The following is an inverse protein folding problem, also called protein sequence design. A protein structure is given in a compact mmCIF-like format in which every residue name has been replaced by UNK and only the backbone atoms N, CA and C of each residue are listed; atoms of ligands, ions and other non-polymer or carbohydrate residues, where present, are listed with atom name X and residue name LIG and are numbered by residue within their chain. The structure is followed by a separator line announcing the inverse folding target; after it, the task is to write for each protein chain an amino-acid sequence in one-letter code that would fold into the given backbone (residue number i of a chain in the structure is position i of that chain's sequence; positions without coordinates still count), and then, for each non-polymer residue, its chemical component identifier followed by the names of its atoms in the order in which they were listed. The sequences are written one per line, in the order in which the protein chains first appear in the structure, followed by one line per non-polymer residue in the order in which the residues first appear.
data_IF_989878371925
#
_entry.id   IF_989878371925
#
_cell.length_a   1.000
_cell.length_b   1.000
_cell.length_c   1.000
_cell.angle_alpha   90.00
_cell.angle_beta   90.00
_cell.angle_gamma   90.00
#
_symmetry.space_group_name_H-M   'P 1'
#
loop_
_entity.id
_entity.type
_entity.pdbx_description
1 polymer ?
#
# COMPACT_ATOMS: atom_id res chain seq x y z
N UNK A 1 1.75 13.53 -27.49
CA UNK A 1 2.84 13.31 -26.29
C UNK A 1 2.23 11.85 -25.27
N UNK A 2 1.05 11.23 -25.69
CA UNK A 2 0.14 10.09 -25.18
C UNK A 2 1.37 8.87 -25.42
N UNK A 3 1.87 8.87 -26.30
CA UNK A 3 2.65 7.66 -26.99
C UNK A 3 4.01 7.87 -26.17
N UNK A 4 4.73 9.15 -26.48
CA UNK A 4 5.94 9.34 -25.74
C UNK A 4 5.71 8.94 -24.32
N UNK A 5 4.46 9.19 -23.57
CA UNK A 5 4.32 8.68 -22.14
C UNK A 5 4.03 7.29 -22.01
N UNK A 6 3.41 6.63 -22.90
CA UNK A 6 3.10 5.28 -22.55
C UNK A 6 4.72 4.48 -23.03
N UNK A 7 5.70 4.94 -23.92
CA UNK A 7 6.89 4.35 -24.51
C UNK A 7 7.86 4.85 -23.08
N UNK A 8 7.53 5.15 -22.03
CA UNK A 8 8.22 5.50 -21.09
C UNK A 8 8.02 4.81 -19.93
N UNK A 9 6.44 4.61 -19.94
CA UNK A 9 6.06 3.57 -18.84
C UNK A 9 6.50 2.10 -19.25
N UNK A 10 6.72 1.61 -20.49
CA UNK A 10 6.69 0.43 -20.89
C UNK A 10 8.70 0.10 -21.16
N UNK A 11 8.95 1.12 -21.07
CA UNK A 11 10.74 1.26 -21.30
C UNK A 11 10.99 0.46 -19.17
N UNK A 12 10.05 1.32 -18.62
CA UNK A 12 10.68 1.16 -17.18
C UNK A 12 9.90 -0.27 -16.65
N UNK A 13 9.33 -0.94 -17.19
CA UNK A 13 8.46 -1.90 -16.89
C UNK A 13 9.10 -3.19 -17.71
N UNK A 14 9.76 -3.17 -18.72
CA UNK A 14 11.03 -3.68 -19.62
C UNK A 14 12.24 -3.83 -18.57
N UNK A 15 12.62 -2.58 -17.98
CA UNK A 15 13.94 -2.21 -17.36
C UNK A 15 13.52 -3.65 -16.19
N UNK A 16 12.76 -3.16 -15.39
CA UNK A 16 12.11 -4.04 -13.92
C UNK A 16 12.45 -5.82 -13.98
N UNK A 17 11.61 -5.88 -15.51
CA UNK A 17 11.25 -7.12 -15.76
C UNK A 17 12.59 -7.74 -16.11
N UNK A 18 13.38 -6.95 -17.30
CA UNK A 18 14.99 -7.86 -17.19
C UNK A 18 15.55 -7.83 -15.61
N UNK A 19 15.61 -6.98 -15.19
CA UNK A 19 16.37 -7.42 -13.78
C UNK A 19 15.99 -8.39 -13.03
N UNK A 20 14.89 -8.36 -12.55
CA UNK A 20 13.52 -9.68 -12.33
C UNK A 20 13.91 -10.85 -13.00
N UNK A 21 13.98 -10.98 -14.42
CA UNK A 21 14.39 -12.22 -15.24
C UNK A 21 15.93 -12.62 -14.83
N UNK A 22 16.77 -11.49 -14.59
CA UNK A 22 17.82 -11.53 -14.61
C UNK A 22 18.80 -12.08 -13.09
N UNK A 23 17.75 -11.58 -11.85
CA UNK A 23 18.34 -11.83 -10.36
C UNK A 23 17.58 -13.66 -10.66
N UNK A 24 16.21 -14.18 -11.25
CA UNK A 24 15.50 -15.15 -10.92
C UNK A 24 16.58 -16.00 -12.03
N UNK A 25 17.42 -16.09 -12.91
CA UNK A 25 17.99 -16.93 -13.85
C UNK A 25 19.16 -17.22 -13.26
N UNK A 26 19.98 -16.47 -11.95
CA UNK A 26 20.84 -16.77 -11.09
C UNK A 26 20.97 -16.68 -10.16
N UNK A 27 19.91 -16.59 -9.15
CA UNK A 27 19.47 -16.71 -8.12
C UNK A 27 20.37 -17.45 -7.08
N UNK A 28 19.80 -19.07 -7.81
CA UNK A 28 20.95 -20.18 -7.29
C UNK A 28 22.71 -19.99 -7.09
N UNK A 29 23.04 -19.51 -8.05
CA UNK A 29 24.29 -19.22 -8.28
C UNK A 29 25.25 -18.33 -7.71
N UNK A 30 24.09 -17.29 -6.92
CA UNK A 30 24.16 -16.06 -6.37
C UNK A 30 24.72 -16.55 -4.59
N UNK A 31 25.92 -16.40 -3.98
CA UNK A 31 25.96 -16.10 -2.73
C UNK A 31 25.12 -15.14 -1.70
N UNK A 32 24.82 -15.25 -0.44
CA UNK A 32 23.79 -14.60 0.35
C UNK A 32 23.91 -13.01 -0.13
N UNK A 33 25.43 -12.46 0.04
CA UNK A 33 25.63 -11.00 -0.21
C UNK A 33 25.37 -10.40 -1.19
N UNK A 34 25.52 -11.28 -2.83
CA UNK A 34 25.01 -10.84 -3.79
C UNK A 34 23.90 -11.03 -3.91
N UNK A 35 22.53 -11.66 -3.19
CA UNK A 35 21.58 -11.68 -3.47
C UNK A 35 21.10 -10.30 -3.15
N UNK A 36 21.45 -10.05 -1.29
CA UNK A 36 21.02 -8.40 -1.10
C UNK A 36 21.39 -7.78 -1.85
N UNK A 37 22.76 -7.40 -2.02
CA UNK A 37 23.45 -6.88 -2.91
C UNK A 37 22.33 -6.21 -4.10
N UNK A 38 21.70 -6.82 -4.93
CA UNK A 38 20.84 -7.37 -6.23
C UNK A 38 19.76 -6.75 -6.10
N UNK A 39 19.12 -7.05 -4.82
CA UNK A 39 17.47 -6.81 -4.89
C UNK A 39 17.79 -5.25 -4.26
N UNK A 40 18.37 -5.29 -2.34
CA UNK A 40 17.76 -4.19 -1.83
C UNK A 40 19.17 -2.96 -2.54
N UNK A 41 20.06 -3.50 -2.50
CA UNK A 41 21.08 -1.92 -3.45
C UNK A 41 20.68 -2.05 -4.15
N UNK A 42 19.97 -2.22 -4.94
CA UNK A 42 19.47 -1.67 -6.89
C UNK A 42 18.48 -1.02 -6.06
N UNK A 43 17.91 -1.75 -5.15
CA UNK A 43 16.74 -0.92 -4.74
C UNK A 43 16.85 0.78 -4.41
N UNK A 44 18.00 1.11 -3.66
CA UNK A 44 18.96 2.07 -2.54
C UNK A 44 19.12 2.93 -4.09
N UNK A 45 20.14 2.17 -4.61
CA UNK A 45 20.34 2.80 -6.19
C UNK A 45 19.35 3.47 -6.80
N UNK A 46 18.33 3.17 -7.07
CA UNK A 46 17.13 3.79 -7.25
C UNK A 46 16.61 4.77 -6.84
N UNK A 47 16.30 4.77 -5.26
CA UNK A 47 15.77 5.96 -4.68
C UNK A 47 17.12 6.83 -4.77
N UNK A 48 18.51 6.68 -4.61
CA UNK A 48 19.56 7.77 -4.89
C UNK A 48 18.90 8.82 -6.26
N UNK A 49 18.87 8.07 -7.07
CA UNK A 49 18.33 8.58 -8.69
C UNK A 49 16.74 9.29 -8.54
N UNK A 50 16.44 8.87 -7.56
CA UNK A 50 14.79 9.77 -7.54
C UNK A 50 15.20 11.03 -6.63
N UNK A 51 15.71 10.95 -6.02
CA UNK A 51 16.11 12.05 -5.02
C UNK A 51 17.01 12.85 -5.83
N UNK A 52 17.27 12.21 -6.23
CA UNK A 52 18.21 13.32 -7.81
C UNK A 52 18.07 13.79 -8.42
N UNK A 53 16.63 13.12 -9.33
CA UNK A 53 16.04 13.69 -10.34
C UNK A 53 15.24 14.65 -9.67
N UNK A 54 14.45 14.84 -8.09
CA UNK A 54 13.16 15.08 -7.64
C UNK A 54 13.94 16.68 -7.43
N UNK A 55 15.16 16.67 -7.39
CA UNK A 55 16.04 18.19 -6.61
C UNK A 55 16.40 19.07 -7.77
N UNK A 56 16.35 18.17 -9.25
CA UNK A 56 16.99 18.53 -10.15
C UNK A 56 15.07 19.12 -11.08
N UNK A 57 14.40 18.97 -10.69
CA UNK A 57 13.06 19.05 -11.37
C UNK A 57 12.76 18.76 -12.83
N UNK A 58 13.67 17.73 -13.51
CA UNK A 58 14.21 17.85 -14.71
C UNK A 58 13.22 16.88 -15.40
N UNK A 59 12.67 15.96 -14.65
CA UNK A 59 12.00 14.63 -15.20
C UNK A 59 10.46 13.96 -14.56
N UNK A 60 9.59 14.80 -14.79
CA UNK A 60 8.66 14.76 -14.00
C UNK A 60 7.61 13.30 -13.97
N UNK A 61 7.60 12.84 -15.42
CA UNK A 61 7.34 11.76 -15.67
C UNK A 61 8.07 10.90 -15.18
N UNK A 62 9.46 10.86 -14.87
CA UNK A 62 9.79 9.55 -14.29
C UNK A 62 10.21 9.32 -12.52
N UNK A 63 9.31 10.10 -12.35
CA UNK A 63 9.40 10.37 -10.62
C UNK A 63 8.43 9.05 -10.13
N UNK A 64 7.06 8.96 -10.55
CA UNK A 64 6.11 8.06 -10.30
C UNK A 64 6.65 6.59 -10.86
N UNK A 65 7.31 6.25 -11.86
CA UNK A 65 7.67 4.91 -12.17
C UNK A 65 8.77 4.60 -11.92
N UNK A 66 10.06 5.71 -11.13
CA UNK A 66 11.03 4.92 -10.42
C UNK A 66 10.68 5.14 -9.09
N UNK A 67 9.73 6.01 -8.25
CA UNK A 67 9.35 5.86 -7.26
C UNK A 67 8.84 4.59 -6.47
N UNK A 68 8.15 4.07 -7.53
CA UNK A 68 7.60 2.37 -7.00
C UNK A 68 8.36 1.68 -7.39
N UNK A 69 9.38 1.51 -8.64
CA UNK A 69 10.29 0.51 -9.22
C UNK A 69 11.33 0.45 -7.63
N UNK A 70 12.03 1.59 -7.42
CA UNK A 70 12.43 1.96 -6.13
C UNK A 70 11.60 1.05 -4.95
N UNK A 71 10.69 1.46 -4.71
CA UNK A 71 9.77 1.20 -3.38
C UNK A 71 9.96 -1.03 -3.58
N UNK A 72 9.35 -1.27 -4.56
CA UNK A 72 9.35 -2.87 -4.82
C UNK A 72 10.68 -3.51 -4.87
N UNK A 73 11.58 -2.85 -5.53
CA UNK A 73 12.86 -3.58 -4.73
C UNK A 73 13.50 -3.16 -3.35
N UNK A 74 13.44 -2.41 -2.66
CA UNK A 74 13.78 -2.43 -1.29
C UNK A 74 12.64 -3.21 -0.60
N UNK A 75 11.52 -3.10 -0.99
CA UNK A 75 10.70 -3.95 0.19
C UNK A 75 10.97 -5.53 -0.40
N UNK A 76 11.36 -6.02 -1.60
CA UNK A 76 11.65 -7.40 -1.79
C UNK A 76 13.40 -7.49 -1.20
N UNK A 77 14.02 -6.32 -1.29
CA UNK A 77 15.33 -6.59 -0.89
C UNK A 77 15.50 -6.79 0.94
N UNK A 78 14.45 -6.00 1.69
CA UNK A 78 14.64 -6.15 3.13
C UNK A 78 13.68 -7.72 3.54
N UNK A 79 13.27 -8.44 2.40
CA UNK A 79 12.70 -9.60 2.71
C UNK A 79 13.87 -10.34 2.45
N UNK A 80 14.81 -10.42 1.50
CA UNK A 80 15.98 -11.24 1.11
C UNK A 80 16.70 -10.75 2.52
N UNK A 81 17.41 -9.56 2.83
CA UNK A 81 18.09 -9.68 3.84
C UNK A 81 17.50 -10.54 4.95
N UNK A 82 16.23 -10.32 5.55
CA UNK A 82 15.91 -11.13 6.55
C UNK A 82 15.74 -12.18 6.62
N UNK A 83 15.77 -13.01 5.36
CA UNK A 83 15.75 -14.32 5.17
C UNK A 83 17.18 -14.45 5.23
N UNK A 84 18.32 -14.12 4.44
CA UNK A 84 19.32 -14.65 4.54
C UNK A 84 20.06 -14.53 5.68
N UNK A 85 19.52 -13.40 6.87
CA UNK A 85 20.45 -13.49 8.06
C UNK A 85 19.49 -14.36 8.82
N UNK A 86 18.16 -14.44 8.96
CA UNK A 86 17.88 -15.10 9.99
C UNK A 86 16.67 -16.18 9.22
N UNK A 87 17.91 -17.50 8.11
CA UNK A 87 17.54 -18.44 7.93
C UNK A 87 16.69 -19.49 8.26
N UNK A 88 16.63 -19.26 9.91
CA UNK A 88 15.69 -20.37 10.75
C UNK A 88 14.55 -19.84 11.36
N UNK A 89 14.22 -18.73 11.20
CA UNK A 89 13.04 -17.63 11.73
C UNK A 89 11.53 -18.50 10.84
N UNK A 90 10.95 -19.10 11.78
CA UNK A 90 9.65 -19.81 12.02
C UNK A 90 8.50 -18.44 11.99
N UNK A 91 8.68 -17.64 12.36
CA UNK A 91 7.86 -16.64 12.11
C UNK A 91 7.50 -15.27 11.30
N UNK A 92 7.41 -15.76 10.07
CA UNK A 92 7.39 -14.52 8.85
C UNK A 92 6.41 -14.01 9.22
N UNK A 93 5.36 -13.70 10.21
CA UNK A 93 5.05 -12.31 10.44
C UNK A 93 5.66 -11.29 11.14
N UNK A 94 6.77 -11.62 12.32
CA UNK A 94 7.82 -10.67 12.09
C UNK A 94 8.74 -9.98 10.82
N UNK A 95 8.96 -10.94 10.02
CA UNK A 95 9.79 -10.38 9.07
C UNK A 95 9.12 -9.67 8.01
N UNK A 96 7.49 -9.91 8.04
CA UNK A 96 6.89 -8.71 7.70
C UNK A 96 6.45 -7.59 8.22
N UNK A 97 6.26 -7.48 9.50
CA UNK A 97 5.85 -6.95 10.61
C UNK A 97 7.30 -5.67 10.37
N UNK A 98 8.37 -6.26 10.06
CA UNK A 98 9.57 -5.61 10.62
C UNK A 98 10.14 -4.73 9.13
N UNK A 99 9.73 -5.53 7.69
CA UNK A 99 9.80 -4.56 6.70
C UNK A 99 9.02 -3.92 6.70
N UNK A 100 7.46 -3.66 6.73
CA UNK A 100 6.73 -2.73 6.66
C UNK A 100 6.68 -1.79 7.54
N UNK A 101 7.03 -2.16 9.32
CA UNK A 101 8.07 -0.85 10.17
C UNK A 101 8.87 0.05 9.21
N UNK A 102 10.10 -0.82 8.73
CA UNK A 102 11.11 -0.06 7.86
C UNK A 102 10.40 0.81 7.12
N UNK A 103 9.82 -0.02 6.05
CA UNK A 103 9.36 0.75 5.09
C UNK A 103 8.53 2.17 5.09
N UNK A 104 7.84 1.46 6.35
CA UNK A 104 6.87 2.91 6.74
C UNK A 104 7.41 4.12 7.00
N UNK A 105 8.43 3.81 8.21
CA UNK A 105 9.21 4.98 8.54
C UNK A 105 10.63 5.24 7.15
N UNK A 106 10.74 4.51 6.47
CA UNK A 106 11.39 5.24 5.29
C UNK A 106 10.65 5.97 3.83
N UNK A 107 9.39 5.87 3.84
CA UNK A 107 8.44 6.63 3.00
C UNK A 107 7.98 7.76 3.73
N UNK A 108 7.83 7.42 5.29
CA UNK A 108 7.18 8.85 5.83
C UNK A 108 8.04 9.55 5.60
N UNK A 109 9.61 9.27 6.04
CA UNK A 109 10.64 9.99 6.10
C UNK A 109 10.92 10.97 4.27
N UNK A 110 10.73 10.20 3.87
CA UNK A 110 10.44 11.13 1.93
C UNK A 110 9.39 11.97 1.73
N UNK A 111 8.19 11.32 2.48
CA UNK A 111 6.91 12.21 2.25
C UNK A 111 7.41 13.41 3.08
N UNK A 112 7.95 13.71 4.10
CA UNK A 112 7.90 14.27 5.09
C UNK A 112 8.98 15.94 4.11
N UNK A 113 9.46 15.13 3.23
CA UNK A 113 10.78 15.95 2.76
C UNK A 113 10.18 16.70 0.95
N UNK A 114 9.88 15.58 0.77
CA UNK A 114 9.33 15.80 -1.08
C UNK A 114 7.52 15.96 -0.93
N UNK A 115 6.81 15.52 0.36
CA UNK A 115 5.33 15.50 -0.50
C UNK A 115 4.40 15.44 -1.85
N UNK A 116 5.41 14.31 -1.96
CA UNK A 116 4.66 13.54 -3.45
C UNK A 116 3.59 12.70 -3.16
N UNK A 117 2.38 12.57 -3.96
CA UNK A 117 0.87 11.75 -3.60
C UNK A 117 1.74 10.46 -3.82
N UNK A 118 2.64 9.54 -4.51
CA UNK A 118 2.78 8.70 -4.42
C UNK A 118 3.85 8.16 -3.49
N UNK A 119 4.66 9.05 -2.87
CA UNK A 119 5.21 8.66 -1.37
C UNK A 119 3.98 9.14 -0.32
N UNK A 120 2.86 9.64 -0.20
CA UNK A 120 1.84 9.55 0.36
C UNK A 120 1.30 8.06 -0.02
N UNK A 121 1.29 7.85 -0.66
CA UNK A 121 0.37 6.22 -1.07
C UNK A 121 0.92 5.31 0.03
N UNK A 122 2.39 5.12 -0.46
CA UNK A 122 3.62 3.89 -0.51
C UNK A 122 3.51 4.19 1.14
N UNK A 123 3.47 5.29 1.84
CA UNK A 123 3.40 5.64 3.47
C UNK A 123 2.64 4.90 4.10
N UNK A 124 1.02 4.70 3.18
CA UNK A 124 -0.06 4.69 4.19
C UNK A 124 -0.07 3.12 3.66
N UNK A 125 0.24 2.41 2.38
CA UNK A 125 0.28 0.83 2.24
C UNK A 125 1.29 0.59 3.09
N UNK A 126 1.88 1.27 3.30
CA UNK A 126 2.99 0.22 4.84
C UNK A 126 2.73 0.37 6.15
N UNK A 127 2.42 1.27 6.43
CA UNK A 127 1.39 1.81 8.14
C UNK A 127 0.39 0.77 7.95
N UNK A 128 -0.62 0.71 6.79
CA UNK A 128 -1.80 -0.09 7.20
C UNK A 128 -1.19 -1.55 7.13
N UNK A 129 -0.37 -1.64 6.36
CA UNK A 129 0.08 -2.92 6.21
C UNK A 129 0.73 -3.58 7.84
N UNK A 130 1.61 -2.70 7.86
CA UNK A 130 2.26 -2.84 9.51
C UNK A 130 1.36 -3.21 10.59
N UNK A 131 0.50 -2.02 10.96
CA UNK A 131 -0.85 -2.29 11.66
C UNK A 131 -1.90 -3.46 11.48
N UNK A 132 -1.66 -4.31 10.50
CA UNK A 132 -2.53 -4.94 10.20
C UNK A 132 -1.86 -6.50 10.27
N UNK A 133 -0.61 -6.45 10.21
CA UNK A 133 0.26 -7.89 10.66
C UNK A 133 0.63 -7.50 12.07
N UNK A 134 0.48 -6.14 12.83
CA UNK A 134 0.86 -6.12 14.65
C UNK A 134 -0.21 -6.51 14.85
N UNK A 135 -1.49 -6.32 14.60
CA UNK A 135 -2.91 -6.51 14.67
C UNK A 135 -3.17 -8.18 15.14
N UNK A 136 -3.35 -8.69 13.77
CA UNK A 136 -3.01 -10.22 13.76
C UNK A 136 -2.03 -11.01 14.74
N UNK A 137 -0.77 -10.42 15.15
CA UNK A 137 0.17 -10.68 15.65
C UNK A 137 -0.43 -10.79 17.28
N UNK A 138 -1.26 -9.66 17.40
CA UNK A 138 -1.99 -10.25 19.09
C UNK A 138 -3.33 -11.19 18.88
N UNK A 139 -3.39 -11.82 17.50
CA UNK A 139 -4.44 -12.97 17.88
C UNK A 139 -5.71 -12.23 17.90
N UNK A 140 -5.80 -10.87 17.42
CA UNK A 140 -7.39 -10.36 16.96
C UNK A 140 -8.08 -11.38 15.96
N UNK A 141 -9.17 -11.46 16.43
CA UNK A 141 -9.82 -11.97 14.58
C UNK A 141 -9.88 -11.23 13.76
N UNK A 142 -10.09 -11.61 12.50
CA UNK A 142 -9.81 -10.56 11.81
C UNK A 142 -10.72 -9.87 11.51
N UNK A 143 -12.28 -9.88 11.75
CA UNK A 143 -13.45 -8.96 11.64
C UNK A 143 -12.95 -7.93 12.45
N UNK A 144 -12.42 -7.71 13.67
CA UNK A 144 -11.80 -6.51 14.62
C UNK A 144 -10.89 -5.75 13.71
N UNK A 145 -9.86 -6.19 13.11
CA UNK A 145 -8.50 -6.07 12.65
C UNK A 145 -9.52 -5.13 11.23
N UNK A 146 -10.14 -5.64 10.42
CA UNK A 146 -10.72 -5.01 9.20
C UNK A 146 -11.59 -4.11 9.43
N UNK A 147 -12.49 -3.75 10.88
CA UNK A 147 -13.48 -2.37 11.03
C UNK A 147 -12.67 -1.67 12.09
N UNK A 148 -11.41 -1.97 12.92
CA UNK A 148 -10.26 -0.97 13.25
C UNK A 148 -9.65 -0.61 11.83
N UNK A 149 -9.12 -1.19 11.26
CA UNK A 149 -8.39 -0.35 10.20
C UNK A 149 -9.35 -0.01 9.56
N UNK A 150 -10.51 -0.55 8.80
CA UNK A 150 -11.54 0.30 7.92
C UNK A 150 -12.20 1.55 8.85
N UNK A 151 -12.00 1.64 10.45
CA UNK A 151 -12.89 3.15 10.68
C UNK A 151 -11.64 4.12 10.46
N UNK A 152 -10.14 3.50 10.91
CA UNK A 152 -9.12 4.36 11.00
C UNK A 152 -8.68 4.93 9.44
N UNK A 153 -9.04 4.21 8.54
CA UNK A 153 -8.53 4.65 7.00
C UNK A 153 -10.18 5.72 6.47
N UNK A 154 -10.91 5.18 6.90
CA UNK A 154 -11.95 6.01 6.88
C UNK A 154 -11.84 7.24 7.21
N UNK A 155 -11.42 7.70 8.29
CA UNK A 155 -11.11 8.94 9.42
C UNK A 155 -9.82 9.78 8.42
N UNK A 156 -8.82 9.32 7.99
CA UNK A 156 -7.61 9.28 7.44
C UNK A 156 -7.97 9.85 5.56
N UNK A 157 -8.82 8.90 5.07
CA UNK A 157 -9.34 9.29 3.84
C UNK A 157 -10.24 10.79 3.89
N UNK A 158 -11.53 11.13 4.97
CA UNK A 158 -11.69 12.40 4.76
C UNK A 158 -11.17 13.51 5.41
N UNK A 159 -9.53 13.06 6.05
CA UNK A 159 -8.67 14.23 6.66
C UNK A 159 -7.95 15.03 5.23
N UNK A 160 -7.61 13.53 4.14
CA UNK A 160 -7.10 13.57 2.84
C UNK A 160 -7.51 14.75 1.93
N UNK A 161 -8.97 14.79 2.18
CA UNK A 161 -9.63 15.68 1.18
C UNK A 161 -8.81 17.39 1.29
N UNK A 162 -9.19 17.67 2.55
CA UNK A 162 -8.54 18.55 3.05
C UNK A 162 -7.05 19.32 2.62
N UNK A 163 -6.18 18.17 1.96
CA UNK A 163 -4.62 17.65 1.85
C UNK A 163 -4.52 18.14 0.59
N UNK A 164 -2.78 18.50 0.18
CA UNK A 164 -2.71 18.22 -0.86
C UNK A 164 -2.61 16.75 -1.72
N UNK A 165 -2.76 15.56 -0.77
CA UNK A 165 -3.04 14.83 -1.22
C UNK A 165 -4.41 14.27 -1.64
N UNK A 166 -5.42 15.36 -1.51
CA UNK A 166 -6.97 15.06 -2.17
C UNK A 166 -7.64 13.67 -2.89
N UNK A 167 -6.12 13.31 -3.84
CA UNK A 167 -5.93 12.52 -5.07
C UNK A 167 -6.52 11.19 -4.20
N UNK A 168 -6.05 10.56 -3.13
CA UNK A 168 -5.83 9.45 -2.39
C UNK A 168 -6.74 9.18 -1.53
N UNK A 169 -7.91 10.63 -1.80
CA UNK A 169 -9.04 10.35 -0.85
C UNK A 169 -10.20 9.02 -1.14
N UNK A 170 -10.45 9.80 -2.33
CA UNK A 170 -11.47 8.78 -3.27
C UNK A 170 -10.94 7.12 -2.71
N UNK A 171 -9.58 6.44 -3.38
CA UNK A 171 -9.08 5.50 -2.86
C UNK A 171 -9.04 4.86 -1.47
N UNK A 172 -8.55 5.53 -0.87
CA UNK A 172 -9.09 5.68 0.76
C UNK A 172 -10.11 4.94 1.19
N UNK A 173 -11.54 6.08 1.14
CA UNK A 173 -12.65 5.73 1.48
C UNK A 173 -13.15 4.32 0.95
N UNK A 174 -13.00 4.58 -0.27
CA UNK A 174 -13.50 3.08 -1.22
C UNK A 174 -12.70 1.46 -0.23
N UNK A 175 -11.26 1.57 0.20
CA UNK A 175 -10.49 0.26 1.06
C UNK A 175 -11.26 0.43 2.06
N UNK A 176 -11.66 1.45 2.83
CA UNK A 176 -12.03 1.84 4.14
C UNK A 176 -13.58 1.33 4.30
N UNK A 177 -13.99 1.32 3.00
CA UNK A 177 -15.81 1.21 3.11
C UNK A 177 -15.64 -0.38 2.58
N UNK A 178 -14.88 -0.97 1.95
CA UNK A 178 -14.59 -2.67 1.69
C UNK A 178 -14.54 -3.22 2.99
N UNK A 179 -13.37 -2.88 3.89
CA UNK A 179 -13.17 -3.04 4.94
C UNK A 179 -13.73 -3.02 6.30
N UNK A 180 -14.47 -1.59 6.42
CA UNK A 180 -15.43 -2.21 7.37
C UNK A 180 -16.52 -2.76 6.99
N UNK A 181 -17.54 -3.10 6.02
CA UNK A 181 -18.12 -4.18 5.54
C UNK A 181 -17.69 -5.38 5.59
N UNK A 182 -16.39 -5.67 5.10
CA UNK A 182 -16.18 -7.38 5.38
C UNK A 182 -15.87 -7.70 6.77
N UNK A 183 -15.63 -6.84 7.52
CA UNK A 183 -15.36 -6.85 9.33
C UNK A 183 -16.35 -6.98 9.89
N UNK A 184 -17.22 -6.30 9.53
CA UNK A 184 -18.71 -6.50 9.66
C UNK A 184 -19.56 -7.51 9.76
N UNK A 185 -19.30 -7.80 8.31
CA UNK A 185 -20.16 -9.02 7.41
C UNK A 185 -19.80 -10.28 8.23
N UNK A 186 -18.03 -10.57 8.82
CA UNK A 186 -17.71 -11.82 9.21
C UNK A 186 -17.82 -11.98 10.76
N UNK A 187 -18.72 -10.76 11.66
CA UNK A 187 -19.06 -10.80 12.44
C UNK A 187 -20.30 -11.32 12.95
N UNK A 188 -21.36 -11.13 11.90
CA UNK A 188 -22.22 -11.28 11.16
C UNK A 188 -22.80 -12.72 11.40
N UNK A 189 -22.03 -13.22 10.22
CA UNK A 189 -22.21 -14.61 9.70
C UNK A 189 -21.83 -15.20 10.55
N UNK A 190 -20.91 -14.76 11.79
CA UNK A 190 -21.11 -15.74 13.01
C UNK A 190 -22.35 -15.91 13.65
N UNK A 191 -23.26 -14.36 13.72
CA UNK A 191 -24.43 -14.31 14.61
C UNK A 191 -25.66 -14.66 14.22
N UNK A 192 -25.92 -15.86 14.59
CA UNK A 192 -26.90 -16.95 14.41
C UNK A 192 -28.65 -15.93 13.89
N UNK A 193 -28.37 -14.98 13.80
CA UNK A 193 -29.78 -14.01 13.41
C UNK A 193 -29.67 -12.98 12.49
N UNK A 194 -29.43 -13.56 10.90
CA UNK A 194 -29.31 -13.18 9.76
C UNK A 194 -30.61 -11.86 9.26
N UNK A 195 -31.32 -11.70 9.92
CA UNK A 195 -31.67 -10.51 10.09
C UNK A 195 -31.28 -9.36 10.62
N UNK A 196 -30.39 -8.92 11.75
CA UNK A 196 -29.61 -7.85 12.46
C UNK A 196 -28.19 -7.56 11.53
N UNK A 197 -27.76 -8.83 10.39
CA UNK A 197 -26.69 -8.76 9.81
C UNK A 197 -27.17 -7.78 8.38
N UNK A 198 -27.86 -7.79 8.25
CA UNK A 198 -28.70 -6.73 7.13
C UNK A 198 -28.75 -5.89 7.07
N UNK A 199 -29.64 -5.75 8.48
CA UNK A 199 -29.84 -4.23 9.10
C UNK A 199 -28.13 -3.16 9.51
N UNK A 200 -27.75 -3.93 9.66
CA UNK A 200 -26.40 -3.10 10.56
C UNK A 200 -25.16 -3.12 9.16
N UNK A 201 -24.87 -4.29 8.11
CA UNK A 201 -24.73 -3.87 6.98
C UNK A 201 -25.25 -2.76 6.04
N UNK A 202 -26.16 -2.70 5.95
CA UNK A 202 -26.87 -1.60 5.10
C UNK A 202 -27.23 -0.07 5.94
N UNK A 203 -26.99 -0.47 7.12
CA UNK A 203 -26.96 0.88 7.65
C UNK A 203 -25.54 1.56 7.74
N UNK A 204 -24.31 0.99 7.30
CA UNK A 204 -23.14 1.05 7.29
C UNK A 204 -23.06 1.67 6.36
N UNK A 205 -23.82 0.63 4.88
CA UNK A 205 -23.27 1.02 3.55
C UNK A 205 -23.91 2.34 3.31
N UNK A 206 -25.37 2.84 4.19
CA UNK A 206 -26.18 4.29 3.62
C UNK A 206 -24.84 5.10 4.14
N UNK A 207 -24.26 4.69 5.37
CA UNK A 207 -23.37 5.62 6.43
C UNK A 207 -22.23 6.42 5.42
N UNK A 208 -21.57 4.71 4.39
CA UNK A 208 -20.77 5.40 3.39
C UNK A 208 -21.19 6.18 1.96
N UNK A 209 -22.37 5.54 1.89
CA UNK A 209 -22.98 5.97 0.34
C UNK A 209 -23.14 7.38 0.61
N UNK A 210 -23.66 8.32 2.23
CA UNK A 210 -23.90 9.38 2.23
C UNK A 210 -22.62 10.00 1.97
N UNK A 211 -21.77 9.93 3.46
CA UNK A 211 -20.34 10.44 3.09
C UNK A 211 -19.63 10.95 1.86
N UNK A 212 -19.63 9.95 1.00
CA UNK A 212 -19.42 9.85 -0.73
C UNK A 212 -20.36 11.09 -1.54
N UNK A 213 -21.61 10.59 -1.19
CA UNK A 213 -22.78 11.51 -1.60
C UNK A 213 -22.68 13.12 -1.33
N UNK A 214 -22.51 13.49 0.19
CA UNK A 214 -22.12 15.04 0.74
C UNK A 214 -20.89 15.16 0.31
N UNK A 215 -19.68 14.30 0.18
CA UNK A 215 -18.19 14.76 -1.17
C UNK A 215 -18.97 15.14 -2.56
N UNK A 216 -18.90 16.35 -3.22
CA UNK A 216 -19.63 16.73 -4.44
C UNK A 216 -18.58 15.98 -5.81
N UNK A 217 -17.89 15.80 -5.29
CA UNK A 217 -16.63 14.97 -6.16
C UNK A 217 -17.16 13.59 -6.54
N UNK A 218 -18.00 12.39 -5.77
CA UNK A 218 -17.90 11.04 -6.04
C UNK A 218 -19.16 10.61 -6.00
N UNK A 219 -20.45 11.64 -6.92
CA UNK A 219 -21.61 11.08 -6.98
C UNK A 219 -22.17 9.47 -7.88
N UNK A 220 -21.07 9.06 -8.71
CA UNK A 220 -20.73 8.15 -9.02
C UNK A 220 -20.90 6.86 -8.61
N UNK A 221 -20.04 6.95 -7.03
CA UNK A 221 -19.65 6.07 -6.36
C UNK A 221 -20.62 6.01 -5.63
N UNK A 222 -21.45 7.20 -4.37
CA UNK A 222 -22.47 6.95 -3.94
C UNK A 222 -23.63 6.43 -4.46
N UNK A 223 -23.71 6.31 -6.06
CA UNK A 223 -25.36 5.42 -6.12
C UNK A 223 -25.10 3.93 -6.53
N UNK A 224 -23.41 3.56 -6.59
CA UNK A 224 -23.38 2.01 -6.04
C UNK A 224 -23.17 1.85 -4.57
N UNK A 225 -23.05 2.55 -3.42
CA UNK A 225 -23.55 2.25 -2.26
C UNK A 225 -24.86 2.32 -1.97
N UNK A 226 -25.74 2.77 -2.50
CA UNK A 226 -27.12 2.73 -2.46
C UNK A 226 -27.84 1.26 -3.59
N UNK A 227 -27.21 0.57 -3.52
CA UNK A 227 -28.05 -0.65 -4.31
C UNK A 227 -27.07 -1.28 -4.05
N UNK A 228 -26.58 -1.79 -2.51
CA UNK A 228 -26.10 -2.60 -2.09
C UNK A 228 -26.67 -3.06 -0.78
#
# INVERSE_FOLDING_TARGET
DVAKTLFTYLGAIFILAGIGTYIGTFWESMGSVMRVFMTLGVGYILLIVLVSALREDKYPKLILPLALAAVLMMTGGWFVLIHEVFPRGDNWRLAVLAVFGVMALHQGALLARFRLTVLAFTALFFVYGFMQVGLDMLDLPFAYIAIILGASLFVVGTALEKTPFHVLAEPALLIATIWLNSGLFDRIAVATTASWAGLVTGVCVMFAAYGMHKSERYPRLAGLGYFV
#
